data_IF_060440976388
#
_entry.id   IF_060440976388
#
_cell.length_a   1.000
_cell.length_b   1.000
_cell.length_c   1.000
_cell.angle_alpha   90.00
_cell.angle_beta   90.00
_cell.angle_gamma   90.00
#
_symmetry.space_group_name_H-M   'P 1'
#
loop_
_entity.id
_entity.type
_entity.pdbx_description
1 polymer ?
#
# COMPACT_ATOMS: atom_id res chain seq x y z
N UNK A 1 -65.25 37.15 10.32
CA UNK A 1 -64.26 35.92 9.66
C UNK A 1 -63.31 35.97 9.99
N UNK A 2 -61.79 35.41 11.32
CA UNK A 2 -60.54 35.20 10.78
C UNK A 2 -60.14 34.98 10.12
N UNK A 3 -58.68 34.91 10.04
CA UNK A 3 -57.61 34.36 9.27
C UNK A 3 -57.57 33.40 8.41
N UNK A 4 -56.76 33.40 7.53
CA UNK A 4 -54.91 32.71 7.73
C UNK A 4 -54.33 33.26 6.46
N UNK A 5 -53.93 33.76 5.90
CA UNK A 5 -52.86 34.73 4.68
C UNK A 5 -51.43 33.65 5.38
N UNK A 6 -51.38 32.07 4.43
CA UNK A 6 -50.23 31.67 4.57
C UNK A 6 -49.35 32.07 4.21
N UNK A 7 -47.97 31.97 5.02
CA UNK A 7 -46.82 32.34 4.67
C UNK A 7 -45.91 31.45 4.29
N UNK A 8 -45.34 31.33 3.28
CA UNK A 8 -44.53 30.35 2.46
C UNK A 8 -43.15 30.97 2.72
N UNK A 9 -42.80 29.77 4.15
CA UNK A 9 -41.31 29.57 4.31
C UNK A 9 -40.48 29.15 3.08
N UNK A 10 -39.52 29.96 2.48
CA UNK A 10 -38.88 29.60 1.09
C UNK A 10 -37.21 29.04 2.33
N UNK A 11 -37.31 28.19 2.83
CA UNK A 11 -35.91 27.79 2.82
C UNK A 11 -35.60 27.16 2.66
N UNK A 12 -34.46 27.86 2.07
CA UNK A 12 -33.07 27.61 1.21
C UNK A 12 -32.40 26.87 2.18
N UNK A 13 -32.64 25.14 1.46
CA UNK A 13 -31.90 24.19 2.01
C UNK A 13 -30.64 24.40 1.83
N UNK A 14 -29.47 25.19 2.26
CA UNK A 14 -28.15 24.88 2.52
C UNK A 14 -28.12 23.26 2.78
N UNK A 15 -27.71 22.67 1.47
CA UNK A 15 -27.01 20.69 1.82
C UNK A 15 -25.81 21.34 1.97
N UNK A 16 -25.61 21.48 3.25
CA UNK A 16 -24.50 21.22 4.01
C UNK A 16 -23.69 20.08 2.87
N UNK A 17 -22.50 20.28 2.16
CA UNK A 17 -22.01 18.81 1.45
C UNK A 17 -20.95 18.76 3.02
N UNK A 18 -21.34 17.73 3.99
CA UNK A 18 -20.85 17.07 4.47
C UNK A 18 -20.07 15.97 4.09
N UNK A 19 -18.92 16.10 3.35
CA UNK A 19 -17.99 15.27 2.62
C UNK A 19 -17.60 14.31 3.58
N UNK A 20 -18.60 13.17 4.29
CA UNK A 20 -18.07 12.12 4.74
C UNK A 20 -17.41 11.35 4.35
N UNK A 21 -16.27 11.72 4.07
CA UNK A 21 -14.68 10.80 3.75
C UNK A 21 -14.71 9.66 4.69
N UNK A 22 -14.89 8.47 4.15
CA UNK A 22 -14.80 7.61 4.92
C UNK A 22 -13.28 6.68 4.52
N UNK A 23 -12.84 6.64 5.96
CA UNK A 23 -11.06 6.33 5.89
C UNK A 23 -11.52 5.19 5.11
N UNK A 24 -10.25 5.17 4.58
CA UNK A 24 -9.39 4.00 3.67
C UNK A 24 -8.36 3.32 4.42
N UNK A 25 -8.52 1.70 4.33
CA UNK A 25 -7.56 0.88 4.67
C UNK A 25 -6.40 0.71 3.90
N UNK A 26 -5.47 0.57 4.30
CA UNK A 26 -4.10 0.17 3.84
C UNK A 26 -4.06 -1.36 4.45
N UNK A 27 -3.66 -2.56 3.27
CA UNK A 27 -3.55 -3.98 3.86
C UNK A 27 -2.19 -4.15 3.23
N UNK A 28 -0.94 -4.32 4.95
CA UNK A 28 0.19 -4.70 4.99
C UNK A 28 0.52 -6.26 4.61
N UNK A 29 0.19 -6.27 3.22
CA UNK A 29 0.67 -7.99 2.66
C UNK A 29 2.23 -8.40 3.15
N UNK A 30 3.12 -7.55 3.33
CA UNK A 30 4.08 -7.49 3.68
C UNK A 30 4.72 -8.50 5.47
N UNK A 31 4.18 -7.27 6.41
CA UNK A 31 3.62 -7.76 7.61
C UNK A 31 2.76 -9.18 7.76
N UNK A 32 1.72 -9.55 7.26
CA UNK A 32 0.82 -10.55 7.28
C UNK A 32 1.90 -11.73 6.72
N UNK A 33 2.43 -11.32 5.90
CA UNK A 33 3.21 -12.43 5.18
C UNK A 33 4.26 -13.45 6.32
N UNK A 34 4.91 -12.08 6.93
CA UNK A 34 5.84 -12.53 7.78
C UNK A 34 5.34 -13.33 9.31
N UNK A 35 3.87 -12.89 9.65
CA UNK A 35 2.95 -13.68 10.88
C UNK A 35 2.60 -14.86 10.46
N UNK A 36 2.65 -15.23 8.96
CA UNK A 36 1.90 -16.85 8.10
C UNK A 36 3.35 -17.55 8.34
N UNK A 37 4.52 -17.31 8.76
CA UNK A 37 5.58 -18.34 8.53
C UNK A 37 5.86 -18.82 9.76
N UNK A 38 6.11 -20.31 9.77
CA UNK A 38 5.90 -21.07 11.20
C UNK A 38 7.27 -21.37 11.70
N UNK A 39 8.41 -20.70 10.65
CA UNK A 39 9.88 -20.74 10.78
C UNK A 39 10.53 -19.53 9.64
N UNK A 40 10.91 -18.73 10.28
CA UNK A 40 11.73 -17.50 9.88
C UNK A 40 13.51 -18.02 10.24
N UNK A 41 13.58 -18.94 10.61
CA UNK A 41 15.38 -19.55 9.96
C UNK A 41 16.04 -18.38 8.82
N UNK A 42 15.59 -18.34 8.18
CA UNK A 42 16.15 -17.66 6.64
C UNK A 42 16.59 -15.98 7.82
N UNK A 43 17.25 -16.01 8.64
CA UNK A 43 17.64 -15.04 9.27
C UNK A 43 18.13 -13.44 8.80
N UNK A 44 17.69 -13.53 7.18
CA UNK A 44 18.18 -12.03 6.76
C UNK A 44 16.95 -11.96 5.58
N UNK A 45 15.50 -12.72 6.20
CA UNK A 45 14.50 -11.75 4.76
C UNK A 45 13.95 -10.77 5.96
N UNK A 46 14.34 -9.38 4.41
CA UNK A 46 13.60 -8.49 5.02
C UNK A 46 12.28 -8.31 3.69
N UNK A 47 11.56 -7.64 4.47
CA UNK A 47 10.02 -7.45 4.91
C UNK A 47 10.04 -5.99 4.31
N UNK A 48 8.77 -5.62 4.10
CA UNK A 48 7.97 -3.80 3.77
C UNK A 48 7.06 -4.22 4.73
N UNK A 49 6.82 -3.03 5.78
CA UNK A 49 6.01 -2.65 6.76
C UNK A 49 5.45 -1.26 6.42
N UNK A 50 3.88 -1.01 6.21
CA UNK A 50 3.57 0.41 6.00
C UNK A 50 3.36 0.72 7.77
N UNK A 51 3.06 2.09 7.68
CA UNK A 51 2.75 2.70 9.20
C UNK A 51 2.28 3.80 8.68
N UNK A 52 1.31 4.51 9.90
CA UNK A 52 0.37 5.73 10.07
C UNK A 52 0.00 5.80 8.53
N UNK A 53 -0.79 5.13 7.94
CA UNK A 53 -1.72 5.25 6.99
C UNK A 53 -3.01 6.67 6.73
N UNK A 54 -2.44 7.59 6.44
CA UNK A 54 -3.80 8.57 6.06
C UNK A 54 -3.69 8.87 4.52
N UNK A 55 -5.49 9.11 4.51
CA UNK A 55 -5.81 8.46 2.89
C UNK A 55 -7.33 9.78 3.23
N UNK A 56 -6.98 10.72 2.18
CA UNK A 56 -8.00 11.78 2.05
C UNK A 56 -8.35 11.93 0.79
N UNK A 57 -9.57 12.18 0.74
CA UNK A 57 -10.64 12.27 -0.59
C UNK A 57 -11.41 13.48 -0.66
N UNK A 58 -10.90 14.08 -1.89
CA UNK A 58 -11.38 15.24 -2.09
C UNK A 58 -12.55 14.66 -3.78
N UNK A 59 -13.26 15.77 -4.40
CA UNK A 59 -14.39 15.41 -5.07
C UNK A 59 -13.47 14.69 -6.65
N UNK A 60 -12.37 14.81 -6.52
CA UNK A 60 -11.11 14.72 -7.64
C UNK A 60 -10.50 13.37 -7.73
N UNK A 61 -9.74 13.30 -6.40
CA UNK A 61 -8.60 12.93 -5.89
C UNK A 61 -8.45 12.18 -4.76
N UNK A 62 -7.78 11.42 -4.62
CA UNK A 62 -7.72 10.51 -3.46
C UNK A 62 -5.89 11.01 -3.10
N UNK A 63 -5.96 11.49 -2.09
CA UNK A 63 -4.74 11.16 -1.94
C UNK A 63 -4.31 10.31 -0.80
N UNK A 64 -3.69 9.43 -0.77
CA UNK A 64 -2.66 8.52 -0.25
C UNK A 64 -1.47 8.80 0.18
N UNK A 65 -1.18 9.09 1.58
CA UNK A 65 0.09 8.98 1.87
C UNK A 65 0.17 7.83 3.20
N UNK A 66 1.63 7.42 3.32
CA UNK A 66 1.84 6.36 4.27
C UNK A 66 3.67 6.29 4.48
N UNK A 67 4.17 5.95 5.35
CA UNK A 67 5.35 5.60 5.84
C UNK A 67 5.76 4.40 5.00
N UNK A 68 6.65 3.93 4.97
CA UNK A 68 7.10 2.78 3.80
C UNK A 68 8.52 2.69 5.02
N UNK A 69 8.44 1.48 5.72
CA UNK A 69 9.81 1.29 6.70
C UNK A 69 10.07 -0.28 5.91
N UNK A 70 11.61 -0.56 5.95
CA UNK A 70 12.52 -1.88 5.39
C UNK A 70 12.22 -2.43 6.71
N UNK A 71 12.00 -3.69 6.88
CA UNK A 71 11.75 -4.41 8.53
C UNK A 71 12.14 -5.54 8.11
N UNK A 72 13.13 -6.24 9.47
CA UNK A 72 13.32 -7.66 9.42
C UNK A 72 12.52 -8.05 10.47
N UNK A 73 11.87 -9.30 9.85
CA UNK A 73 11.52 -10.23 10.92
C UNK A 73 11.82 -11.24 11.99
N UNK A 74 11.50 -10.99 13.28
CA UNK A 74 12.50 -12.08 14.08
C UNK A 74 11.38 -12.20 14.85
N UNK A 75 11.52 -13.84 14.78
CA UNK A 75 10.30 -14.89 15.59
C UNK A 75 10.73 -14.75 17.05
N UNK A 76 10.01 -14.25 17.90
CA UNK A 76 10.08 -14.28 19.48
C UNK A 76 10.41 -15.63 20.10
N UNK A 77 10.91 -16.22 21.29
CA UNK A 77 10.51 -17.00 22.46
C UNK A 77 9.11 -17.66 22.16
N UNK A 78 8.13 -16.84 22.41
CA UNK A 78 6.73 -17.21 22.62
C UNK A 78 6.04 -17.57 21.01
N UNK A 79 6.69 -17.74 19.58
CA UNK A 79 6.09 -17.41 19.38
C UNK A 79 5.40 -16.41 18.17
N UNK A 80 5.32 -15.12 18.66
CA UNK A 80 5.43 -14.17 18.21
C UNK A 80 6.26 -13.59 17.08
N UNK A 81 5.69 -12.37 16.51
CA UNK A 81 6.82 -11.82 15.39
C UNK A 81 7.39 -10.22 15.77
N UNK A 82 8.56 -10.06 15.78
CA UNK A 82 8.71 -8.79 16.01
C UNK A 82 9.11 -8.48 15.08
N UNK A 83 9.45 -7.25 14.63
CA UNK A 83 9.68 -6.06 13.10
C UNK A 83 10.74 -5.35 13.98
N UNK A 84 12.02 -5.22 13.37
CA UNK A 84 13.25 -4.09 13.16
C UNK A 84 13.66 -3.51 12.11
N UNK A 85 13.30 -2.15 12.34
CA UNK A 85 14.08 -1.43 10.69
C UNK A 85 15.38 -1.75 10.64
N UNK A 86 15.39 -2.05 9.09
CA UNK A 86 16.60 -2.05 8.37
C UNK A 86 16.85 -1.20 7.76
N UNK A 87 18.03 -1.12 6.78
CA UNK A 87 18.46 -0.20 5.50
C UNK A 87 18.44 -0.92 4.46
N UNK A 88 17.44 -1.06 3.52
CA UNK A 88 17.44 -1.46 1.94
C UNK A 88 18.93 -2.00 1.45
N UNK A 89 19.47 -1.10 1.92
CA UNK A 89 20.70 -1.97 0.74
C UNK A 89 21.54 -3.01 1.71
N UNK A 90 21.46 -3.23 2.92
CA UNK A 90 21.43 -4.51 3.38
C UNK A 90 20.60 -5.88 3.36
N UNK A 91 19.87 -5.81 2.83
CA UNK A 91 18.94 -6.58 1.84
C UNK A 91 19.97 -7.47 1.12
N UNK A 92 20.56 -8.82 1.26
CA UNK A 92 21.16 -10.09 0.62
C UNK A 92 19.70 -10.61 -0.34
N UNK A 93 18.74 -10.60 0.20
CA UNK A 93 17.77 -10.99 -0.26
C UNK A 93 15.72 -10.60 0.37
N UNK A 94 15.22 -10.21 -0.83
CA UNK A 94 13.87 -10.07 -0.13
C UNK A 94 12.98 -11.52 -0.46
N UNK A 95 12.12 -11.52 0.72
CA UNK A 95 10.99 -12.58 -0.16
C UNK A 95 9.71 -11.73 -0.98
N UNK A 96 9.12 -12.73 -1.76
CA UNK A 96 8.12 -12.94 -2.75
C UNK A 96 7.45 -13.73 -2.67
N UNK A 97 5.92 -13.30 -2.54
CA UNK A 97 5.17 -13.83 -2.76
C UNK A 97 4.59 -15.80 -2.26
N UNK A 98 5.08 -15.47 -0.78
CA UNK A 98 5.29 -16.75 0.00
C UNK A 98 6.03 -17.91 -0.77
N UNK A 99 6.71 -18.01 -1.68
CA UNK A 99 7.19 -19.41 -2.25
C UNK A 99 8.42 -19.32 -2.29
N UNK A 100 9.42 -18.05 -2.79
CA UNK A 100 10.18 -17.31 -3.68
C UNK A 100 11.38 -16.41 -2.59
N UNK A 101 12.71 -16.28 -2.52
CA UNK A 101 13.66 -15.45 -2.41
C UNK A 101 13.91 -15.40 -3.24
N UNK A 102 14.50 -13.67 -3.31
CA UNK A 102 14.87 -13.78 -4.85
C UNK A 102 16.27 -12.89 -4.29
N UNK A 103 17.39 -12.83 -5.26
CA UNK A 103 18.28 -12.20 -4.82
C UNK A 103 18.48 -10.85 -5.32
N UNK A 104 18.21 -10.07 -4.68
CA UNK A 104 18.29 -8.43 -5.58
C UNK A 104 19.83 -7.90 -5.30
N UNK A 105 20.41 -7.56 -6.63
CA UNK A 105 21.70 -6.98 -6.90
C UNK A 105 21.96 -5.78 -6.87
N UNK A 106 20.41 -5.22 -6.91
CA UNK A 106 19.91 -3.68 -6.83
C UNK A 106 19.35 -3.21 -6.21
N UNK A 107 19.97 -1.78 -5.27
CA UNK A 107 18.79 -1.65 -3.71
C UNK A 107 17.93 -0.50 -3.86
N UNK A 108 17.80 0.04 -5.45
CA UNK A 108 16.89 0.63 -5.69
C UNK A 108 15.58 -0.50 -5.83
N UNK A 109 14.30 0.37 -6.16
CA UNK A 109 12.90 -0.32 -6.01
C UNK A 109 11.99 0.97 -6.69
N UNK A 110 10.72 0.62 -6.84
CA UNK A 110 10.10 1.56 -7.12
C UNK A 110 8.69 1.37 -6.47
N UNK A 111 8.12 1.72 -5.88
CA UNK A 111 6.38 1.72 -5.74
C UNK A 111 5.39 2.44 -7.03
N UNK A 112 4.34 1.27 -7.35
CA UNK A 112 3.64 1.23 -7.90
C UNK A 112 1.69 0.88 -7.60
N UNK A 113 1.68 2.16 -8.28
CA UNK A 113 -0.20 1.63 -8.07
C UNK A 113 -0.94 1.74 -9.33
N UNK A 114 -1.92 0.49 -9.85
CA UNK A 114 -2.15 0.42 -10.34
C UNK A 114 -4.08 0.20 -10.44
N UNK A 115 -4.32 0.07 -11.82
CA UNK A 115 -6.17 -0.04 -11.55
C UNK A 115 -6.16 -1.88 -11.85
N UNK A 116 -7.40 -2.07 -11.06
CA UNK A 116 -7.55 -3.31 -11.66
C UNK A 116 -7.16 -4.24 -12.89
N UNK A 117 -7.51 -3.57 -13.98
CA UNK A 117 -6.97 -4.23 -15.05
C UNK A 117 -5.69 -4.19 -15.59
N UNK A 118 -5.04 -3.10 -14.82
CA UNK A 118 -3.59 -2.92 -14.81
C UNK A 118 -2.16 -1.74 -15.48
N UNK A 119 -3.82 -0.73 -15.29
CA UNK A 119 -2.93 0.29 -15.71
C UNK A 119 -2.41 1.21 -14.99
N UNK A 120 -1.55 1.76 -15.41
CA UNK A 120 -0.47 2.60 -14.41
C UNK A 120 -0.98 3.65 -13.60
N UNK A 121 -1.10 4.14 -12.41
CA UNK A 121 -1.74 5.05 -11.87
C UNK A 121 -0.28 6.39 -11.06
N UNK A 122 0.30 5.52 -10.52
CA UNK A 122 1.25 6.35 -10.15
C UNK A 122 2.76 5.34 -9.68
N UNK A 123 3.76 5.80 -9.92
CA UNK A 123 5.29 5.71 -10.17
C UNK A 123 6.21 6.30 -9.17
N UNK A 124 7.23 5.87 -8.37
CA UNK A 124 8.07 6.49 -7.73
C UNK A 124 9.11 5.58 -7.43
N UNK A 125 10.29 5.86 -8.08
CA UNK A 125 11.87 5.21 -7.91
C UNK A 125 12.06 5.65 -6.21
N UNK A 126 12.98 4.95 -5.43
CA UNK A 126 13.46 4.98 -4.24
C UNK A 126 14.74 4.11 -4.70
N UNK A 127 15.76 5.02 -3.94
CA UNK A 127 16.78 5.20 -3.47
C UNK A 127 17.17 4.45 -2.08
N UNK A 128 17.91 2.72 -2.14
CA UNK A 128 17.65 2.15 -1.13
C UNK A 128 18.92 2.76 -0.23
N UNK A 129 19.87 3.77 -0.77
CA UNK A 129 21.29 3.95 0.41
C UNK A 129 20.25 5.31 1.25
N UNK A 130 19.31 5.62 0.87
CA UNK A 130 18.40 6.58 1.76
C UNK A 130 17.20 5.78 2.53
N UNK A 131 17.09 4.72 2.06
CA UNK A 131 15.95 4.21 2.45
C UNK A 131 15.96 3.03 3.92
N UNK A 132 15.81 3.60 4.90
CA UNK A 132 15.17 2.71 6.13
C UNK A 132 14.21 2.95 6.14
N UNK A 133 13.25 4.58 5.92
CA UNK A 133 11.49 5.06 6.04
C UNK A 133 11.67 5.80 4.50
N UNK A 134 10.30 5.39 4.04
CA UNK A 134 9.92 6.63 2.73
C UNK A 134 8.86 7.02 3.47
N UNK A 135 8.79 8.40 3.06
CA UNK A 135 7.49 8.71 3.15
C UNK A 135 7.09 8.93 1.61
N UNK A 136 5.79 8.21 1.55
CA UNK A 136 4.88 7.58 -0.06
C UNK A 136 3.28 8.78 -0.42
N UNK A 137 3.71 10.19 -0.90
CA UNK A 137 2.33 10.70 -0.80
C UNK A 137 1.72 10.20 -2.64
N UNK A 138 1.15 9.51 -2.39
CA UNK A 138 0.40 9.40 -4.09
C UNK A 138 -0.80 9.78 -4.28
N UNK A 139 -1.18 10.82 -5.00
CA UNK A 139 -2.63 11.63 -5.66
C UNK A 139 -3.12 10.85 -6.81
N UNK A 140 -4.17 10.30 -6.26
CA UNK A 140 -4.58 9.38 -7.53
C UNK A 140 -6.11 9.78 -7.85
N UNK A 141 -6.36 9.96 -9.18
CA UNK A 141 -7.27 10.07 -9.62
C UNK A 141 -8.99 9.15 -9.38
N UNK A 142 -10.14 10.16 -8.64
CA UNK A 142 -10.96 9.31 -8.30
C UNK A 142 -11.96 8.75 -8.99
N UNK A 143 -11.82 8.80 -10.48
CA UNK A 143 -12.53 8.23 -11.45
C UNK A 143 -12.14 6.76 -11.89
N UNK A 144 -10.47 6.92 -11.87
CA UNK A 144 -9.38 5.96 -12.26
C UNK A 144 -9.61 4.78 -11.75
N UNK A 145 -10.14 5.06 -10.14
CA UNK A 145 -9.89 3.81 -9.02
C UNK A 145 -10.76 2.66 -9.26
N UNK A 146 -10.32 1.42 -8.93
CA UNK A 146 -11.09 0.40 -9.18
C UNK A 146 -12.28 0.65 -8.40
N UNK A 147 -13.69 0.14 -8.77
CA UNK A 147 -15.07 0.12 -8.02
C UNK A 147 -15.76 -1.47 -8.03
N UNK A 148 -15.05 -1.46 -6.88
CA UNK A 148 -15.46 -3.40 -6.63
C UNK A 148 -16.02 -3.43 -5.19
N UNK A 149 -16.76 -3.85 -4.71
CA UNK A 149 -17.40 -4.57 -3.38
C UNK A 149 -16.43 -5.21 -3.40
N UNK A 150 -15.08 -5.03 -2.18
CA UNK A 150 -14.81 -5.73 -1.36
C UNK A 150 -15.11 -6.01 0.03
N UNK A 151 -15.47 -7.47 0.32
CA UNK A 151 -15.94 -8.13 1.97
C UNK A 151 -14.51 -8.15 2.32
N UNK A 152 -14.13 -7.53 3.23
CA UNK A 152 -13.18 -8.07 4.56
C UNK A 152 -13.55 -8.32 5.74
N UNK A 153 -14.33 -9.35 5.80
CA UNK A 153 -15.19 -9.61 7.42
C UNK A 153 -16.81 -9.12 6.90
N UNK A 154 -17.10 -7.98 7.99
CA UNK A 154 -18.24 -6.96 8.39
C UNK A 154 -18.05 -5.85 7.93
N UNK A 155 -16.63 -5.79 6.63
CA UNK A 155 -16.36 -4.07 6.59
C UNK A 155 -16.60 -4.59 5.20
N UNK A 156 -17.40 -3.57 4.53
CA UNK A 156 -17.65 -3.30 2.57
C UNK A 156 -16.51 -2.47 2.63
N UNK A 157 -15.70 -2.53 1.15
CA UNK A 157 -15.15 -1.02 0.87
C UNK A 157 -15.72 -1.20 -0.59
N UNK A 158 -16.09 0.33 -0.93
CA UNK A 158 -16.60 0.17 -2.51
C UNK A 158 -15.34 0.52 -3.80
N UNK A 159 -14.07 0.70 -3.28
CA UNK A 159 -13.18 1.07 -4.43
C UNK A 159 -11.87 0.59 -3.96
N UNK A 160 -11.31 -0.09 -4.78
CA UNK A 160 -9.66 -0.03 -4.67
C UNK A 160 -8.31 0.40 -5.45
N UNK A 161 -7.42 0.45 -4.48
CA UNK A 161 -5.94 0.59 -5.73
C UNK A 161 -4.90 -0.89 -5.10
N UNK A 162 -4.69 -1.27 -6.06
CA UNK A 162 -3.34 -2.50 -6.21
C UNK A 162 -2.26 -1.67 -6.03
N UNK A 163 -1.14 -1.59 -4.81
CA UNK A 163 0.12 -1.21 -4.80
C UNK A 163 0.99 -2.47 -4.68
N UNK A 164 1.83 -2.26 -5.84
CA UNK A 164 3.23 -2.91 -5.81
C UNK A 164 4.96 -2.54 -5.45
N UNK A 165 5.49 -3.32 -4.70
CA UNK A 165 6.90 -2.77 -4.68
C UNK A 165 7.83 -3.50 -5.18
N UNK A 166 8.24 -3.00 -6.24
CA UNK A 166 8.92 -3.51 -7.51
C UNK A 166 10.60 -3.58 -7.54
N UNK A 167 11.27 -4.63 -7.85
CA UNK A 167 12.70 -4.37 -7.62
C UNK A 167 13.33 -4.77 -8.82
N UNK A 168 14.62 -4.67 -9.35
CA UNK A 168 15.16 -5.52 -10.50
C UNK A 168 15.80 -6.19 -9.91
N UNK A 169 15.84 -7.21 -10.31
CA UNK A 169 16.83 -8.81 -9.94
C UNK A 169 17.47 -8.38 -11.29
N UNK A 170 19.13 -8.46 -11.28
CA UNK A 170 19.95 -8.86 -12.12
C UNK A 170 20.80 -10.23 -12.06
N UNK A 171 20.87 -11.31 -13.16
CA UNK A 171 21.03 -13.02 -13.35
C UNK A 171 22.44 -12.48 -14.18
N UNK A 172 23.46 -12.79 -13.51
CA UNK A 172 24.74 -12.93 -13.93
C UNK A 172 25.24 -14.79 -14.64
N UNK A 173 25.08 -14.95 -15.76
CA UNK A 173 25.96 -15.92 -16.07
C UNK A 173 26.80 -16.32 -17.01
N UNK A 174 28.07 -16.06 -16.65
CA UNK A 174 29.44 -16.07 -17.45
C UNK A 174 28.80 -14.46 -17.90
N UNK A 175 29.14 -14.80 -19.41
CA UNK A 175 29.07 -13.60 -20.07
C UNK A 175 27.30 -13.09 -20.34
N UNK A 176 26.78 -13.90 -19.73
CA UNK A 176 25.13 -13.37 -19.84
C UNK A 176 24.96 -12.17 -18.60
N UNK A 177 24.12 -11.47 -18.89
CA UNK A 177 23.40 -10.69 -17.87
C UNK A 177 21.75 -10.59 -18.61
N UNK A 178 20.72 -10.91 -17.27
CA UNK A 178 19.57 -10.91 -17.85
C UNK A 178 19.15 -9.31 -16.69
N UNK A 179 18.10 -8.73 -16.79
CA UNK A 179 17.86 -7.59 -16.36
C UNK A 179 15.74 -8.09 -15.92
N UNK A 180 15.27 -8.18 -14.91
CA UNK A 180 14.06 -8.42 -14.74
C UNK A 180 13.26 -7.82 -13.88
N UNK A 181 12.18 -7.12 -13.52
CA UNK A 181 11.41 -6.71 -13.02
C UNK A 181 10.70 -7.98 -12.30
N UNK A 182 10.62 -7.60 -10.75
CA UNK A 182 10.15 -8.71 -9.57
C UNK A 182 9.40 -7.66 -8.72
N UNK A 183 8.12 -7.88 -8.35
CA UNK A 183 7.21 -7.43 -7.46
C UNK A 183 7.37 -8.50 -6.08
N UNK A 184 8.38 -7.82 -5.03
CA UNK A 184 8.24 -8.15 -4.06
C UNK A 184 7.40 -8.17 -2.69
N UNK A 185 6.68 -7.13 -2.86
CA UNK A 185 5.34 -7.07 -1.72
C UNK A 185 4.10 -6.21 -2.66
N UNK A 186 3.11 -7.24 -2.55
CA UNK A 186 1.81 -6.05 -2.75
C UNK A 186 0.98 -5.64 -1.87
N UNK A 187 0.72 -4.51 -1.66
CA UNK A 187 -0.79 -3.99 -0.83
C UNK A 187 -2.02 -3.17 -1.69
N UNK A 188 -3.25 -3.55 -0.46
CA UNK A 188 -3.97 -2.55 -1.15
C UNK A 188 -4.64 -1.70 -0.28
N UNK A 189 -5.09 -0.46 -1.25
CA UNK A 189 -5.92 0.48 -0.62
C UNK A 189 -6.92 0.67 -0.79
N UNK A 190 -8.17 0.21 -0.02
CA UNK A 190 -9.38 -0.01 0.08
C UNK A 190 -10.19 0.74 0.76
N UNK A 191 -11.01 1.61 0.20
CA UNK A 191 -11.88 3.11 0.06
C UNK A 191 -13.23 2.91 0.46
N UNK A 192 -13.71 3.29 1.30
CA UNK A 192 -15.77 3.09 1.47
C UNK A 192 -16.21 4.19 0.89
#
# INVERSE_FOLDING_TARGET
MKSLMSLILLGTMFNSFASDVKIAKLFDGGARYCQSKSDLSRADEISYKIYSPKIERSEDIVNVNFLLSAVKCNMQEDGSVAFENVRVDQASSISYNGVDTVLITRNNFKIRAYTDEGALLFEKEIFAIKATEEVIDMDLANDTIARTTVNNGNTQYNSYVNVDIVFSEKRELGDYSSEREVTASAFRVLMK
#
